data_IF_953354496805
#
_entry.id   IF_953354496805
#
_cell.length_a   1.000
_cell.length_b   1.000
_cell.length_c   1.000
_cell.angle_alpha   90.00
_cell.angle_beta   90.00
_cell.angle_gamma   90.00
#
_symmetry.space_group_name_H-M   'P 1'
#
loop_
_entity.id
_entity.type
_entity.pdbx_description
1 polymer ?
#
# COMPACT_ATOMS: atom_id res chain seq x y z
N UNK A 1 -13.26 -10.00 -21.01
CA UNK A 1 -13.35 -9.62 -19.95
C UNK A 1 -13.88 -8.01 -20.22
N UNK A 2 -14.97 -7.15 -19.78
CA UNK A 2 -14.93 -6.12 -19.55
C UNK A 2 -14.49 -5.77 -18.52
N UNK A 3 -13.53 -4.10 -19.00
CA UNK A 3 -12.46 -4.02 -17.19
C UNK A 3 -13.82 -3.63 -16.40
N UNK A 4 -13.59 -4.61 -15.05
CA UNK A 4 -14.35 -4.10 -13.91
C UNK A 4 -13.95 -2.47 -13.72
N UNK A 5 -14.84 -1.79 -12.99
CA UNK A 5 -14.96 -0.35 -12.45
C UNK A 5 -13.50 -0.68 -11.24
N UNK A 6 -12.61 0.61 -11.57
CA UNK A 6 -11.34 0.54 -10.39
C UNK A 6 -12.42 1.62 -10.13
N UNK A 7 -11.35 1.92 -8.21
CA UNK A 7 -11.97 2.51 -7.35
C UNK A 7 -10.50 2.35 -6.74
N UNK A 8 -10.07 3.47 -6.13
CA UNK A 8 -9.08 4.30 -5.88
C UNK A 8 -9.51 4.52 -4.71
N UNK A 9 -9.05 4.20 -3.36
CA UNK A 9 -9.75 3.96 -1.67
C UNK A 9 -8.29 4.71 -0.97
N UNK A 10 -8.58 5.06 0.30
CA UNK A 10 -8.26 5.44 0.96
C UNK A 10 -8.92 6.16 2.28
N UNK A 11 -8.10 6.09 3.63
CA UNK A 11 -8.68 5.91 5.01
C UNK A 11 -9.24 7.73 5.05
N UNK A 12 -9.87 8.06 5.68
CA UNK A 12 -10.29 9.56 6.17
C UNK A 12 -11.23 9.84 7.24
N UNK A 13 -11.61 10.22 8.21
CA UNK A 13 -12.12 10.94 9.48
C UNK A 13 -13.85 10.30 9.35
N UNK A 14 -14.22 10.21 8.35
CA UNK A 14 -15.55 9.80 8.52
C UNK A 14 -15.35 8.24 7.95
N UNK A 15 -14.46 7.24 8.16
CA UNK A 15 -14.50 5.99 7.27
C UNK A 15 -13.34 6.45 6.32
N UNK A 16 -13.44 5.73 4.88
CA UNK A 16 -13.16 5.06 3.37
C UNK A 16 -13.56 6.22 2.48
N UNK A 17 -12.47 7.02 1.59
CA UNK A 17 -13.05 7.70 0.75
C UNK A 17 -12.40 6.71 -0.64
N UNK A 18 -13.78 6.94 -1.58
CA UNK A 18 -13.40 6.36 -2.77
C UNK A 18 -13.82 7.34 -4.42
N UNK A 19 -12.93 7.12 -5.05
CA UNK A 19 -12.78 7.51 -6.17
C UNK A 19 -12.94 6.83 -7.16
N UNK A 20 -14.05 6.55 -7.92
CA UNK A 20 -14.46 6.01 -8.92
C UNK A 20 -13.92 6.15 -10.21
N UNK A 21 -12.89 5.34 -11.19
CA UNK A 21 -13.06 5.66 -12.52
C UNK A 21 -13.69 4.76 -13.54
N UNK A 22 -14.55 5.24 -14.46
CA UNK A 22 -14.97 5.03 -14.97
C UNK A 22 -14.40 5.42 -16.61
N UNK A 23 -14.15 4.79 -17.98
CA UNK A 23 -13.53 5.13 -19.17
C UNK A 23 -13.96 5.86 -19.46
N UNK A 24 -15.13 6.68 -19.30
CA UNK A 24 -15.72 7.46 -19.92
C UNK A 24 -16.96 8.99 -19.42
N UNK A 25 -16.53 8.02 -18.23
CA UNK A 25 -17.11 9.48 -17.18
C UNK A 25 -15.92 10.41 -15.82
N UNK A 26 -16.33 11.45 -15.78
CA UNK A 26 -15.64 12.19 -15.02
C UNK A 26 -15.67 11.16 -13.56
N UNK A 27 -14.68 11.30 -13.13
CA UNK A 27 -14.44 10.56 -11.74
C UNK A 27 -15.42 11.18 -10.88
N UNK A 28 -16.10 10.03 -9.70
CA UNK A 28 -17.41 10.52 -8.99
C UNK A 28 -16.31 9.77 -7.69
N UNK A 29 -17.07 10.20 -6.04
CA UNK A 29 -16.74 10.49 -4.95
C UNK A 29 -18.10 10.19 -4.41
N UNK A 30 -17.08 8.64 -3.65
CA UNK A 30 -18.66 8.70 -2.39
C UNK A 30 -17.56 8.10 -0.81
N UNK A 31 -17.95 8.31 -0.24
CA UNK A 31 -17.73 7.97 1.22
C UNK A 31 -17.92 6.56 1.99
N UNK A 32 -17.82 6.17 2.52
CA UNK A 32 -18.19 5.15 2.98
C UNK A 32 -17.98 4.71 4.66
N UNK A 33 -18.38 4.33 5.89
CA UNK A 33 -18.03 4.77 7.36
C UNK A 33 -17.05 3.54 7.46
N UNK A 34 -17.16 2.32 6.98
CA UNK A 34 -16.14 1.41 6.80
C UNK A 34 -15.97 0.32 5.57
N UNK A 35 -14.85 -0.50 5.86
CA UNK A 35 -14.52 -0.50 4.62
C UNK A 35 -15.38 -1.83 4.14
N UNK A 36 -16.03 -2.10 5.21
CA UNK A 36 -17.27 -3.98 4.95
C UNK A 36 -17.76 -2.98 3.67
N UNK A 37 -18.61 -2.09 4.20
CA UNK A 37 -19.97 -1.13 3.78
C UNK A 37 -18.97 -0.99 2.25
N UNK A 38 -17.70 -0.42 2.00
CA UNK A 38 -17.47 -0.24 0.79
C UNK A 38 -16.93 -1.43 -0.01
N UNK A 39 -16.94 -1.98 0.59
CA UNK A 39 -16.72 -3.98 -0.50
C UNK A 39 -18.34 -4.10 -0.40
N UNK A 40 -19.04 -4.04 0.30
CA UNK A 40 -20.64 -4.32 -0.13
C UNK A 40 -21.11 -3.66 -1.09
N UNK A 41 -20.62 -2.07 -1.29
CA UNK A 41 -21.26 -1.34 -2.48
C UNK A 41 -20.44 -1.45 -3.67
N UNK A 42 -18.94 -2.22 -3.50
CA UNK A 42 -18.26 -2.16 -5.10
C UNK A 42 -18.27 -3.78 -5.61
N UNK A 43 -19.50 -4.70 -5.40
CA UNK A 43 -18.77 -5.68 -6.16
C UNK A 43 -18.69 -5.90 -7.48
N UNK A 44 -17.53 -6.81 -7.36
CA UNK A 44 -16.89 -7.14 -8.80
C UNK A 44 -15.90 -5.74 -9.26
N UNK A 45 -15.69 -4.86 -8.44
CA UNK A 45 -14.63 -4.21 -9.02
C UNK A 45 -13.60 -4.40 -8.11
N UNK A 46 -12.44 -3.73 -8.85
CA UNK A 46 -11.26 -3.21 -8.38
C UNK A 46 -10.62 -2.35 -7.67
N UNK A 47 -10.27 -2.68 -6.30
CA UNK A 47 -10.15 -1.36 -4.98
C UNK A 47 -8.46 -1.33 -5.16
N UNK A 48 -7.98 -0.41 -5.55
CA UNK A 48 -6.57 0.36 -4.97
C UNK A 48 -6.81 0.95 -3.65
N UNK A 49 -6.07 0.24 -2.78
CA UNK A 49 -5.60 0.76 -1.44
C UNK A 49 -4.21 1.46 -1.61
N UNK A 50 -4.33 3.03 -1.20
CA UNK A 50 -3.07 3.49 -0.94
C UNK A 50 -2.50 3.04 0.25
N UNK A 51 -2.38 2.02 0.51
CA UNK A 51 -1.10 1.34 1.77
C UNK A 51 -0.62 0.12 0.64
N UNK A 52 0.47 -0.49 1.15
CA UNK A 52 0.88 -1.90 0.92
C UNK A 52 -0.17 -2.78 1.80
N UNK A 53 -0.65 -3.39 0.66
CA UNK A 53 -1.40 -4.84 1.14
C UNK A 53 -0.68 -5.98 1.16
N UNK A 54 -0.06 -6.78 2.50
CA UNK A 54 1.06 -7.20 2.81
C UNK A 54 2.44 -6.82 2.69
N UNK A 55 3.24 -7.69 3.32
CA UNK A 55 4.75 -7.15 3.37
C UNK A 55 5.41 -8.38 3.39
N UNK A 56 6.59 -8.46 2.01
CA UNK A 56 7.42 -9.61 2.07
C UNK A 56 8.00 -10.11 3.21
N UNK A 57 8.41 -10.76 3.13
CA UNK A 57 9.69 -11.51 4.18
C UNK A 57 11.20 -11.04 4.17
N UNK A 58 11.53 -10.90 2.43
CA UNK A 58 12.61 -10.26 2.42
C UNK A 58 12.45 -8.89 0.90
N UNK A 59 13.48 -7.71 1.13
CA UNK A 59 13.12 -7.52 0.41
C UNK A 59 14.11 -7.12 -0.90
N UNK A 60 13.78 -6.52 -1.87
CA UNK A 60 14.19 -6.91 -3.28
C UNK A 60 14.40 -5.61 -3.57
N UNK A 61 15.89 -5.81 -5.08
CA UNK A 61 16.06 -4.34 -5.01
C UNK A 61 15.30 -3.79 -6.26
N UNK A 62 14.46 -2.78 -6.35
CA UNK A 62 13.43 -2.39 -6.87
C UNK A 62 12.01 -2.36 -6.40
N UNK A 63 11.58 -3.03 -5.37
CA UNK A 63 10.83 -3.06 -4.66
C UNK A 63 10.01 -4.19 -4.70
N UNK A 64 8.48 -4.29 -4.69
CA UNK A 64 7.68 -5.24 -5.05
C UNK A 64 7.30 -5.32 -6.77
N UNK A 65 6.58 -5.94 -7.38
CA UNK A 65 5.93 -6.21 -8.76
C UNK A 65 6.00 -4.60 -9.26
N UNK A 66 4.80 -4.23 -8.26
CA UNK A 66 4.35 -2.56 -8.73
C UNK A 66 5.15 -1.67 -8.49
N UNK A 67 5.75 -1.74 -7.53
CA UNK A 67 7.23 -0.41 -7.68
C UNK A 67 8.46 -0.60 -8.79
N UNK A 68 8.55 -2.20 -9.04
CA UNK A 68 9.20 -2.46 -10.07
C UNK A 68 8.89 -1.75 -11.49
N UNK A 69 7.63 -1.94 -11.56
CA UNK A 69 7.22 -2.01 -12.84
C UNK A 69 6.60 -0.37 -13.04
N UNK A 70 6.20 0.31 -12.29
CA UNK A 70 5.92 1.88 -12.07
C UNK A 70 7.08 2.88 -12.79
N UNK A 71 8.00 2.37 -11.67
CA UNK A 71 9.36 3.41 -11.84
C UNK A 71 10.34 3.41 -13.22
N UNK A 72 10.09 2.70 -14.48
CA UNK A 72 10.26 3.37 -15.59
C UNK A 72 9.25 3.81 -16.29
N UNK A 73 8.00 4.10 -15.86
CA UNK A 73 7.03 4.89 -16.63
C UNK A 73 7.47 6.06 -15.65
N UNK A 74 8.05 6.80 -14.83
CA UNK A 74 7.80 8.10 -13.70
C UNK A 74 8.90 8.51 -14.30
N UNK A 75 10.47 8.75 -14.94
CA UNK A 75 11.16 9.24 -15.59
C UNK A 75 12.43 9.36 -15.01
N UNK A 76 12.64 11.34 -14.54
CA UNK A 76 12.84 11.94 -13.32
C UNK A 76 12.10 11.59 -11.90
N UNK A 77 11.08 11.47 -12.18
CA UNK A 77 10.10 10.78 -10.63
C UNK A 77 10.36 9.51 -10.30
N UNK A 78 10.84 8.83 -10.36
CA UNK A 78 11.35 7.37 -10.50
C UNK A 78 11.77 6.99 -8.70
N UNK A 79 12.51 8.26 -8.01
CA UNK A 79 13.25 7.83 -7.11
C UNK A 79 12.06 8.53 -5.98
N UNK A 80 10.91 8.91 -6.34
CA UNK A 80 9.54 9.30 -5.75
C UNK A 80 8.99 8.07 -5.20
N UNK A 81 8.91 6.48 -6.03
CA UNK A 81 8.16 5.14 -5.67
C UNK A 81 9.40 5.24 -4.57
N UNK A 82 8.53 5.09 -3.26
CA UNK A 82 9.59 3.74 -2.21
C UNK A 82 8.97 2.64 -1.75
N UNK A 83 10.15 2.02 -1.98
CA UNK A 83 10.58 0.32 -1.48
C UNK A 83 9.34 0.32 -0.01
N UNK A 84 8.67 -0.87 -0.45
CA UNK A 84 7.87 -1.46 1.02
C UNK A 84 9.41 -2.20 1.55
N UNK A 85 9.67 -2.00 2.34
CA UNK A 85 10.51 -2.77 3.88
C UNK A 85 10.17 -4.12 3.86
N UNK A 86 10.89 -5.09 4.57
CA UNK A 86 10.30 -6.82 5.15
C UNK A 86 9.66 -6.44 6.20
N UNK A 87 8.97 -7.52 6.13
CA UNK A 87 7.87 -7.74 7.40
C UNK A 87 9.17 -7.51 9.04
N UNK A 88 10.17 -8.30 8.53
CA UNK A 88 11.36 -8.01 9.99
C UNK A 88 11.81 -6.92 10.26
N UNK A 89 11.75 -5.82 9.07
CA UNK A 89 12.40 -4.31 9.27
C UNK A 89 11.05 -3.78 10.17
N UNK A 90 9.68 -3.83 10.03
CA UNK A 90 8.92 -3.38 11.35
C UNK A 90 8.82 -3.54 12.40
N UNK A 91 9.54 -4.93 12.71
CA UNK A 91 9.46 -5.17 13.90
C UNK A 91 10.43 -4.54 15.20
N UNK A 92 10.47 -4.06 16.19
CA UNK A 92 11.64 -3.80 16.65
C UNK A 92 11.56 -4.03 18.37
N UNK A 93 12.90 -4.32 19.08
CA UNK A 93 13.28 -5.14 20.14
C UNK A 93 12.46 -4.12 20.98
N UNK A 94 12.05 -4.37 22.05
CA UNK A 94 11.45 -3.21 22.67
C UNK A 94 12.52 -2.83 24.49
N UNK A 95 13.58 -3.55 24.28
CA UNK A 95 14.43 -3.35 24.98
C UNK A 95 15.55 -2.30 25.05
N UNK A 96 15.47 -1.74 26.22
CA UNK A 96 16.60 -0.42 26.27
C UNK A 96 17.11 -0.73 25.63
N UNK A 97 17.89 0.71 24.71
CA UNK A 97 19.51 0.59 24.23
C UNK A 97 20.53 0.39 24.80
N UNK A 98 21.45 -0.33 25.43
CA UNK A 98 22.20 -0.87 26.10
C UNK A 98 23.93 -0.48 25.54
N UNK A 99 24.14 -1.80 24.52
CA UNK A 99 24.89 -1.43 23.84
C UNK A 99 25.20 -2.39 22.37
N UNK A 100 26.04 -1.71 21.54
CA UNK A 100 25.64 -1.94 20.20
C UNK A 100 25.84 -3.65 19.92
N UNK A 101 26.06 -4.17 20.81
CA UNK A 101 26.32 -5.49 20.71
C UNK A 101 25.45 -6.24 21.14
N UNK A 102 24.44 -6.01 22.17
CA UNK A 102 23.28 -6.43 22.21
C UNK A 102 22.12 -6.18 21.68
N UNK A 103 22.56 -4.42 20.90
CA UNK A 103 21.22 -4.25 19.69
C UNK A 103 21.74 -5.18 18.45
N UNK A 104 22.70 -5.25 17.92
CA UNK A 104 22.85 -6.54 17.11
C UNK A 104 22.71 -7.91 16.96
N UNK A 105 22.70 -8.29 18.41
CA UNK A 105 21.96 -9.68 18.63
C UNK A 105 20.53 -9.65 18.90
N UNK A 106 19.94 -9.00 19.09
CA UNK A 106 18.89 -8.81 19.33
C UNK A 106 17.96 -8.61 18.02
N UNK A 107 18.56 -7.70 16.57
CA UNK A 107 17.96 -7.69 15.66
C UNK A 107 18.42 -8.78 14.67
N UNK A 108 19.59 -9.64 14.67
CA UNK A 108 19.89 -11.37 14.14
C UNK A 108 18.80 -12.45 14.53
N UNK A 109 17.70 -11.87 14.90
CA UNK A 109 17.17 -12.68 15.85
C UNK A 109 15.84 -12.75 14.15
#
# INVERSE_FOLDING_TARGET
MTPGALAGVDGCKAGWIAVHRELDKPPSVSVFPSFHELLAALPESTIAVDMPIGLPDFSSKGGRGPEALVRPLLGARQSSVFAIPSRAALYADTSDFTTIEAWYAAHRR
#
